data_IF_403058875237
#
_entry.id   IF_403058875237
#
_cell.length_a   1.000
_cell.length_b   1.000
_cell.length_c   1.000
_cell.angle_alpha   90.00
_cell.angle_beta   90.00
_cell.angle_gamma   90.00
#
_symmetry.space_group_name_H-M   'P 1'
#
loop_
_entity.id
_entity.type
_entity.pdbx_description
1 polymer ?
#
# COMPACT_ATOMS: atom_id res chain seq x y z
N UNK A 1 1.10 -19.12 25.71
CA UNK A 1 1.41 -19.48 24.55
C UNK A 1 1.02 -18.51 23.67
N UNK A 2 2.25 -18.29 23.29
CA UNK A 2 2.11 -16.82 22.08
C UNK A 2 1.93 -17.19 20.23
N UNK A 3 1.29 -17.04 19.79
CA UNK A 3 0.69 -17.84 18.77
C UNK A 3 1.88 -17.59 17.31
N UNK A 4 2.10 -18.97 17.17
CA UNK A 4 2.51 -19.57 15.48
C UNK A 4 2.57 -18.36 14.87
N UNK A 5 1.30 -17.64 14.35
CA UNK A 5 0.87 -16.94 13.53
C UNK A 5 1.63 -15.49 13.39
N UNK A 6 2.35 -14.98 14.52
CA UNK A 6 3.00 -14.14 14.34
C UNK A 6 4.31 -14.03 13.78
N UNK A 7 5.00 -15.26 13.84
CA UNK A 7 6.26 -15.58 13.44
C UNK A 7 6.33 -15.08 11.37
N UNK A 8 4.94 -15.81 11.09
CA UNK A 8 4.68 -15.90 9.12
C UNK A 8 4.22 -14.29 8.88
N UNK A 9 3.69 -13.17 9.70
CA UNK A 9 3.81 -12.16 9.26
C UNK A 9 4.86 -11.10 8.85
N UNK A 10 6.31 -11.37 9.65
CA UNK A 10 7.05 -10.53 9.26
C UNK A 10 7.74 -10.87 7.99
N UNK A 11 7.32 -12.45 7.75
CA UNK A 11 7.83 -12.79 6.09
C UNK A 11 7.23 -12.40 4.86
N UNK A 12 5.95 -12.04 4.90
CA UNK A 12 5.18 -11.50 4.20
C UNK A 12 5.04 -10.45 3.40
N UNK A 13 5.11 -10.31 2.22
CA UNK A 13 5.28 -9.18 1.30
C UNK A 13 3.75 -8.19 1.55
N UNK A 14 3.95 -6.47 1.17
CA UNK A 14 2.68 -6.14 1.58
C UNK A 14 1.82 -6.28 0.78
N UNK A 15 1.52 -7.11 -0.14
CA UNK A 15 0.26 -7.45 -0.57
C UNK A 15 -0.44 -8.92 0.01
N UNK A 16 0.16 -9.36 0.45
CA UNK A 16 -0.01 -10.61 1.15
C UNK A 16 -0.34 -10.24 2.89
N UNK A 17 0.36 -9.51 3.18
CA UNK A 17 -0.47 -8.92 4.59
C UNK A 17 -1.51 -8.07 4.22
N UNK A 18 -1.79 -7.30 3.42
CA UNK A 18 -3.23 -6.69 2.97
C UNK A 18 -4.32 -7.88 2.74
N UNK A 19 -3.57 -8.89 2.34
CA UNK A 19 -4.55 -9.75 1.56
C UNK A 19 -5.15 -10.47 2.89
N UNK A 20 -4.11 -10.69 4.31
CA UNK A 20 -4.34 -11.29 5.49
C UNK A 20 -5.10 -10.53 6.23
N UNK A 21 -4.83 -9.08 6.39
CA UNK A 21 -5.80 -8.18 7.17
C UNK A 21 -7.52 -8.17 6.01
N UNK A 22 -7.46 -7.98 4.62
CA UNK A 22 -8.62 -8.14 4.40
C UNK A 22 -9.61 -9.53 4.86
N UNK A 23 -8.56 -10.61 4.67
CA UNK A 23 -9.57 -11.66 5.40
C UNK A 23 -9.98 -11.91 6.79
N UNK A 24 -9.41 -10.82 8.08
CA UNK A 24 -9.68 -11.12 9.27
C UNK A 24 -10.95 -10.33 8.80
N UNK A 25 -10.94 -8.58 8.10
CA UNK A 25 -11.98 -7.98 8.18
C UNK A 25 -12.92 -8.70 7.77
N UNK A 26 -13.23 -9.41 6.96
CA UNK A 26 -14.00 -10.25 6.13
C UNK A 26 -14.62 -11.54 6.72
N UNK A 27 -13.60 -12.39 7.07
CA UNK A 27 -14.01 -14.02 7.64
C UNK A 27 -14.27 -13.56 9.01
N UNK A 28 -13.24 -13.26 9.90
CA UNK A 28 -12.87 -13.32 10.96
C UNK A 28 -13.70 -12.11 11.42
N UNK A 29 -14.21 -11.08 10.62
CA UNK A 29 -15.37 -9.86 11.48
C UNK A 29 -14.45 -8.89 12.07
N UNK A 30 -13.38 -9.02 12.11
CA UNK A 30 -12.21 -8.16 12.87
C UNK A 30 -12.87 -6.33 12.70
N UNK A 31 -12.73 -5.55 13.37
CA UNK A 31 -12.42 -4.32 13.12
C UNK A 31 -10.99 -3.65 12.94
N UNK A 32 -10.40 -2.74 12.10
CA UNK A 32 -8.69 -2.52 11.50
C UNK A 32 -8.38 -2.10 12.85
N UNK A 33 -9.16 -1.96 14.27
CA UNK A 33 -8.51 -1.37 15.51
C UNK A 33 -8.07 -2.59 15.63
N UNK A 34 -8.88 -3.67 15.99
CA UNK A 34 -8.51 -5.09 16.23
C UNK A 34 -7.52 -5.87 15.96
N UNK A 35 -7.42 -5.82 14.40
CA UNK A 35 -6.45 -5.82 13.53
C UNK A 35 -4.75 -5.25 14.41
N UNK A 36 -5.51 -4.50 14.33
CA UNK A 36 -3.77 -3.04 14.82
C UNK A 36 -3.64 -3.43 16.08
N UNK A 37 -4.62 -3.94 16.89
CA UNK A 37 -4.06 -4.82 18.55
C UNK A 37 -2.81 -6.05 18.14
N UNK A 38 -3.81 -6.67 17.54
CA UNK A 38 -3.65 -8.04 17.57
C UNK A 38 -2.38 -8.25 16.81
N UNK A 39 -1.44 -7.83 16.25
CA UNK A 39 -0.59 -7.32 15.50
C UNK A 39 0.34 -6.72 15.95
N UNK A 40 0.02 -5.95 17.02
CA UNK A 40 1.09 -4.45 17.43
C UNK A 40 1.14 -3.85 16.72
N UNK A 41 0.68 -3.24 15.52
CA UNK A 41 0.74 -2.08 14.98
C UNK A 41 -0.50 -0.89 15.01
N UNK A 42 -0.38 0.23 14.58
CA UNK A 42 -0.91 1.23 14.36
C UNK A 42 -2.03 1.29 13.65
N UNK A 43 -2.83 2.11 13.65
CA UNK A 43 -3.88 2.24 12.92
C UNK A 43 -3.96 2.01 11.44
N UNK A 44 -3.23 3.66 11.33
CA UNK A 44 -3.02 4.03 9.97
C UNK A 44 -1.73 2.84 9.34
N UNK A 45 -1.19 2.11 9.62
CA UNK A 45 -0.33 0.84 9.29
C UNK A 45 -1.56 -0.27 8.48
N UNK A 46 -2.30 -0.61 9.55
CA UNK A 46 -3.43 -1.66 8.75
C UNK A 46 -4.31 -0.89 7.64
N UNK A 47 -4.73 0.24 7.97
CA UNK A 47 -4.92 1.24 6.52
C UNK A 47 -4.47 0.99 5.70
N UNK A 48 -3.64 1.72 5.82
CA UNK A 48 -2.63 2.05 4.66
C UNK A 48 -1.74 0.63 3.74
N UNK A 49 -2.05 -0.46 4.51
CA UNK A 49 -1.55 -1.80 4.13
C UNK A 49 -2.41 -2.22 3.50
N UNK A 50 -4.19 -2.21 3.59
CA UNK A 50 -5.34 -2.59 2.82
C UNK A 50 -5.45 -1.66 1.73
N UNK A 51 -4.99 -0.82 2.03
CA UNK A 51 -5.01 0.16 0.52
C UNK A 51 -4.18 -0.35 -0.73
N UNK A 52 -3.42 -1.16 -0.46
CA UNK A 52 -2.37 -1.27 -1.48
C UNK A 52 -3.53 -2.70 -2.07
N UNK A 53 -4.41 -3.04 -1.63
CA UNK A 53 -5.17 -3.68 -2.53
C UNK A 53 -6.05 -3.28 -3.46
N UNK A 54 -5.82 -1.55 -3.44
CA UNK A 54 -6.50 -1.15 -4.54
C UNK A 54 -5.51 -0.52 -5.64
N UNK A 55 -4.42 -0.83 -5.81
CA UNK A 55 -3.61 -0.20 -6.59
C UNK A 55 -4.02 -1.28 -8.36
N UNK A 56 -3.58 -0.80 -9.45
CA UNK A 56 -3.53 -1.75 -10.49
C UNK A 56 -2.40 -2.53 -10.32
N UNK A 57 -2.79 -3.84 -11.23
CA UNK A 57 -2.50 -4.41 -11.34
C UNK A 57 -0.32 -4.24 -11.85
N UNK A 58 -0.51 -3.64 -12.69
CA UNK A 58 0.89 -3.36 -13.12
C UNK A 58 1.69 -2.63 -11.82
N UNK A 59 1.07 -2.00 -10.68
CA UNK A 59 1.90 -1.37 -9.75
C UNK A 59 1.76 -2.22 -8.86
N UNK A 60 1.03 -3.34 -8.20
CA UNK A 60 1.31 -4.45 -7.71
C UNK A 60 2.53 -5.22 -8.00
N UNK A 61 2.57 -5.54 -9.44
CA UNK A 61 3.68 -6.45 -9.99
C UNK A 61 4.84 -5.72 -9.29
N UNK A 62 5.01 -4.26 -9.65
CA UNK A 62 5.73 -3.39 -9.36
C UNK A 62 6.49 -3.55 -7.86
N UNK A 63 5.50 -3.56 -6.71
CA UNK A 63 6.11 -3.18 -5.61
C UNK A 63 6.18 -5.11 -4.83
N UNK A 64 5.71 -6.31 -5.64
CA UNK A 64 5.83 -7.85 -5.91
C UNK A 64 7.31 -7.63 -5.65
N UNK A 65 7.77 -7.51 -6.97
CA UNK A 65 8.92 -7.31 -7.33
C UNK A 65 10.55 -6.54 -7.06
N UNK A 66 9.73 -5.48 -5.59
CA UNK A 66 10.51 -4.50 -5.40
C UNK A 66 11.28 -3.66 -5.97
N UNK A 67 10.51 -3.33 -6.99
CA UNK A 67 10.98 -2.48 -8.40
C UNK A 67 10.71 -0.87 -7.54
N UNK A 68 8.94 -0.87 -6.68
CA UNK A 68 8.94 0.32 -6.60
C UNK A 68 8.52 -0.01 -4.80
N UNK A 69 9.24 0.83 -4.31
CA UNK A 69 8.90 0.76 -2.21
C UNK A 69 7.48 1.19 -2.06
N UNK A 70 6.88 0.28 -0.80
CA UNK A 70 5.68 0.92 0.14
C UNK A 70 5.37 2.09 -0.10
N UNK A 71 6.33 3.10 0.32
CA UNK A 71 5.90 4.69 0.36
C UNK A 71 5.76 4.95 -1.32
N UNK A 72 6.62 4.72 -2.28
CA UNK A 72 5.86 4.84 -3.71
C UNK A 72 4.41 4.26 -3.95
N UNK A 73 4.18 3.26 -3.88
CA UNK A 73 3.09 2.64 -3.66
C UNK A 73 1.53 3.47 -2.90
N UNK A 74 2.31 3.89 -2.02
CA UNK A 74 1.30 4.72 -1.15
C UNK A 74 0.82 6.28 -1.75
N UNK A 75 2.15 6.64 -2.41
CA UNK A 75 2.50 7.81 -3.42
C UNK A 75 1.19 8.02 -4.38
N UNK A 76 0.85 6.96 -5.27
CA UNK A 76 0.76 6.33 -6.24
C UNK A 76 -1.16 5.97 -5.62
N UNK A 77 -1.50 5.79 -4.78
CA UNK A 77 -2.74 5.63 -4.23
C UNK A 77 -3.68 6.71 -3.29
N UNK A 78 -2.91 7.98 -3.69
CA UNK A 78 -3.34 9.60 -3.53
C UNK A 78 -4.31 9.72 -4.65
N UNK A 79 -3.40 9.39 -6.25
CA UNK A 79 -4.23 9.42 -7.28
C UNK A 79 -5.86 9.11 -7.47
N UNK A 80 -6.62 8.96 -7.85
CA UNK A 80 -8.01 8.54 -8.21
C UNK A 80 -8.32 7.66 -9.27
N UNK A 81 -7.80 7.67 -10.46
CA UNK A 81 -7.57 7.18 -11.53
C UNK A 81 -6.35 6.28 -11.58
N UNK A 82 -7.01 5.24 -12.06
CA UNK A 82 -6.21 3.91 -12.63
C UNK A 82 -5.04 4.30 -13.71
N UNK A 83 -5.16 4.74 -14.32
CA UNK A 83 -4.76 5.67 -15.53
C UNK A 83 -3.47 6.34 -14.94
N UNK A 84 -3.80 7.11 -14.27
CA UNK A 84 -2.45 8.05 -13.59
C UNK A 84 -1.69 7.66 -12.99
N UNK A 85 -2.34 6.35 -11.88
CA UNK A 85 -1.47 5.76 -11.63
C UNK A 85 -0.59 5.02 -12.20
N UNK A 86 -1.24 4.41 -12.85
CA UNK A 86 0.12 3.65 -14.05
C UNK A 86 1.07 4.89 -14.81
N UNK A 87 0.43 5.73 -14.92
CA UNK A 87 1.26 6.44 -15.89
C UNK A 87 2.41 7.06 -14.91
N UNK A 88 2.24 7.63 -13.39
CA UNK A 88 3.02 7.87 -12.56
C UNK A 88 4.16 6.78 -11.86
N UNK A 89 3.04 5.25 -11.96
CA UNK A 89 4.28 4.46 -11.67
C UNK A 89 5.63 3.96 -12.90
N UNK A 90 5.02 4.13 -15.01
CA UNK A 90 5.92 4.27 -15.10
C UNK A 90 7.14 5.49 -15.09
N UNK A 91 6.28 6.81 -14.91
CA UNK A 91 7.52 8.04 -15.11
C UNK A 91 8.73 7.78 -14.04
N UNK A 92 8.07 7.09 -12.51
CA UNK A 92 9.15 6.63 -11.20
C UNK A 92 10.17 5.29 -11.81
N UNK A 93 9.77 4.51 -12.79
CA UNK A 93 10.66 3.73 -12.96
C UNK A 93 11.78 3.92 -14.03
N UNK A 94 11.38 4.57 -15.02
CA UNK A 94 12.16 5.95 -16.45
C UNK A 94 12.80 6.73 -15.51
N UNK A 95 12.94 7.36 -14.55
CA UNK A 95 13.44 8.64 -14.05
C UNK A 95 13.98 8.51 -12.82
N UNK A 96 13.79 6.86 -12.22
CA UNK A 96 14.27 6.27 -11.05
C UNK A 96 14.33 7.51 -9.84
N UNK A 97 12.63 8.12 -9.83
CA UNK A 97 12.00 9.02 -8.81
C UNK A 97 12.28 8.48 -7.25
N UNK A 98 12.76 9.06 -6.41
CA UNK A 98 12.69 9.01 -4.94
C UNK A 98 11.18 8.92 -4.45
N UNK A 99 11.23 8.29 -3.24
CA UNK A 99 9.88 8.12 -2.33
C UNK A 99 9.06 9.54 -2.32
N UNK A 100 10.48 10.49 -1.78
CA UNK A 100 9.76 11.97 -1.44
C UNK A 100 9.26 12.91 -2.68
N UNK A 101 9.99 12.56 -3.97
CA UNK A 101 9.76 13.27 -5.19
C UNK A 101 8.37 12.76 -5.70
N UNK A 102 8.32 11.78 -5.44
CA UNK A 102 7.13 11.02 -6.08
C UNK A 102 6.06 11.83 -5.49
N UNK A 103 6.13 11.40 -3.73
CA UNK A 103 4.66 12.36 -3.20
C UNK A 103 4.36 13.60 -3.13
N UNK A 104 5.66 14.56 -3.72
CA UNK A 104 5.56 15.97 -4.06
C UNK A 104 4.62 15.75 -5.50
N UNK A 105 5.27 15.08 -5.97
CA UNK A 105 4.92 15.19 -8.12
C UNK A 105 3.16 14.92 -8.01
N UNK A 106 2.87 13.70 -6.80
CA UNK A 106 1.22 13.41 -6.91
C UNK A 106 0.72 14.63 -5.99
N UNK A 107 0.80 14.72 -5.10
CA UNK A 107 0.41 16.47 -4.11
C UNK A 107 0.00 17.74 -5.05
N UNK A 108 1.36 17.61 -6.24
CA UNK A 108 1.44 18.96 -7.14
C UNK A 108 0.60 18.59 -8.07
N UNK A 109 0.04 17.50 -8.46
CA UNK A 109 -0.68 16.68 -9.73
C UNK A 109 -2.25 17.34 -9.05
N UNK A 110 -2.29 16.63 -7.68
CA UNK A 110 -3.88 16.70 -7.08
C UNK A 110 -3.94 18.13 -6.84
N UNK A 111 -2.72 19.32 -6.53
CA UNK A 111 -3.74 20.46 -6.19
C UNK A 111 -3.74 21.32 -7.61
N UNK A 112 -3.17 20.59 -8.66
CA UNK A 112 -3.82 21.47 -9.76
C UNK A 112 -4.84 20.64 -10.56
N UNK A 113 -5.31 19.82 -10.28
CA UNK A 113 -6.53 19.03 -10.56
C UNK A 113 -7.48 19.87 -10.21
N UNK A 114 -8.02 20.37 -8.76
CA UNK A 114 -9.01 21.48 -8.18
C UNK A 114 -8.98 22.32 -7.88
N UNK A 115 -8.05 23.30 -9.60
CA UNK A 115 -8.26 24.30 -10.09
C UNK A 115 -9.63 24.12 -10.92
#
# INVERSE_FOLDING_TARGET
MADAANNSFLSLNPLERAKLFQKHLKEDKLSQTQIAQKYGKSLPFVSNTLRLLQLPELVKEGLMSKTISEGHARAILMLSSSTEMVSVYRKILVKSISVHATEEFVRFTLRRLRR
#
